data_IF_461294691603
#
_entry.id   IF_461294691603
#
_cell.length_a   1.000
_cell.length_b   1.000
_cell.length_c   1.000
_cell.angle_alpha   90.00
_cell.angle_beta   90.00
_cell.angle_gamma   90.00
#
_symmetry.space_group_name_H-M   'P 1'
#
loop_
_entity.id
_entity.type
_entity.pdbx_description
1 polymer ?
#
# COMPACT_ATOMS: atom_id res chain seq x y z
N UNK A 1 42.77 -2.52 -9.66
CA UNK A 1 42.19 -3.90 -9.46
C UNK A 1 40.65 -3.33 -8.99
N UNK A 2 39.53 -2.91 -9.85
CA UNK A 2 38.10 -2.45 -9.37
C UNK A 2 36.80 -3.79 -8.95
N UNK A 3 37.03 -3.35 -7.45
CA UNK A 3 35.72 -4.41 -7.19
C UNK A 3 34.48 -3.40 -7.24
N UNK A 4 34.01 -4.15 -8.50
CA UNK A 4 32.22 -3.58 -8.27
C UNK A 4 31.41 -4.61 -7.39
N UNK A 5 30.83 -3.85 -6.30
CA UNK A 5 30.26 -4.47 -5.57
C UNK A 5 29.10 -4.79 -6.14
N UNK A 6 28.79 -5.99 -6.88
CA UNK A 6 27.54 -6.93 -6.88
C UNK A 6 26.35 -7.11 -6.18
N UNK A 7 25.29 -5.84 -5.87
CA UNK A 7 23.90 -6.28 -5.45
C UNK A 7 23.45 -7.48 -5.63
N UNK A 8 23.14 -8.32 -5.26
CA UNK A 8 22.43 -9.40 -5.42
C UNK A 8 20.79 -8.97 -5.93
N UNK A 9 20.38 -9.35 -6.61
CA UNK A 9 18.89 -9.18 -7.04
C UNK A 9 18.07 -9.48 -5.58
N UNK A 10 18.42 -10.54 -5.27
CA UNK A 10 17.95 -11.14 -3.88
C UNK A 10 18.34 -10.28 -2.71
N UNK A 11 19.13 -8.95 -2.74
CA UNK A 11 19.28 -7.93 -1.72
C UNK A 11 18.09 -6.86 -1.81
N UNK A 12 17.35 -6.64 -3.35
CA UNK A 12 17.14 -5.49 -3.82
C UNK A 12 15.25 -6.07 -3.19
N UNK A 13 15.14 -6.99 -3.02
CA UNK A 13 13.52 -8.31 -2.81
C UNK A 13 13.42 -8.27 -1.32
N UNK A 14 14.02 -7.52 -0.59
CA UNK A 14 14.13 -7.45 0.99
C UNK A 14 12.35 -7.20 1.62
N UNK A 15 11.41 -6.58 0.97
CA UNK A 15 10.13 -6.40 1.17
C UNK A 15 9.29 -6.71 -0.03
N UNK A 16 8.72 -8.07 -0.15
CA UNK A 16 7.55 -8.25 -1.80
C UNK A 16 6.28 -7.59 -0.80
N UNK A 17 5.69 -6.36 -1.68
CA UNK A 17 4.31 -5.92 -1.48
C UNK A 17 3.31 -6.91 -2.43
N UNK A 18 2.49 -7.38 -0.93
CA UNK A 18 1.61 -8.33 -2.17
C UNK A 18 0.34 -7.94 -1.59
N UNK A 19 -0.40 -7.70 -0.83
CA UNK A 19 -2.10 -6.58 -0.27
C UNK A 19 -1.59 -5.15 -0.10
N UNK A 20 -1.91 -4.44 -0.61
CA UNK A 20 -2.26 -2.83 -0.35
C UNK A 20 -3.54 -2.64 0.06
N UNK A 21 -3.63 -1.95 1.30
CA UNK A 21 -5.16 -1.29 1.77
C UNK A 21 -4.73 0.21 1.30
N UNK A 22 -5.93 0.97 0.56
CA UNK A 22 -5.95 2.34 -0.08
C UNK A 22 -7.29 2.90 0.69
N UNK A 23 -6.35 3.82 1.24
CA UNK A 23 -7.57 4.71 2.13
C UNK A 23 -7.53 5.95 1.33
N UNK A 24 -9.02 6.02 1.06
CA UNK A 24 -9.13 7.32 0.00
C UNK A 24 -10.40 7.97 0.49
N UNK A 25 -10.80 9.02 0.39
CA UNK A 25 -12.53 9.10 0.60
C UNK A 25 -13.75 8.66 -0.25
N UNK A 26 -14.58 8.39 -0.73
CA UNK A 26 -15.75 8.02 -1.89
C UNK A 26 -15.33 8.32 -3.34
N UNK A 27 -15.52 10.37 -2.50
CA UNK A 27 -15.15 10.94 -4.19
C UNK A 27 -13.68 10.61 -4.63
N UNK A 28 -12.54 10.57 -3.67
CA UNK A 28 -11.05 10.55 -4.33
C UNK A 28 -11.13 9.29 -4.86
N UNK A 29 -11.52 7.47 -4.58
CA UNK A 29 -11.41 6.38 -4.87
C UNK A 29 -12.14 6.42 -6.38
N UNK A 30 -13.80 7.27 -6.23
CA UNK A 30 -14.33 7.16 -7.46
C UNK A 30 -13.51 8.01 -8.53
N UNK A 31 -13.00 8.95 -8.45
CA UNK A 31 -11.93 9.83 -9.12
C UNK A 31 -10.76 9.07 -9.17
N UNK A 32 -9.96 8.25 -8.59
CA UNK A 32 -9.13 6.93 -9.32
C UNK A 32 -9.56 6.10 -9.95
N UNK A 33 -10.68 5.58 -9.74
CA UNK A 33 -11.44 4.41 -10.93
C UNK A 33 -11.56 5.06 -12.19
N UNK A 34 -11.74 6.46 -12.11
CA UNK A 34 -12.85 6.92 -13.19
C UNK A 34 -11.91 7.38 -14.08
N UNK A 35 -10.63 8.12 -13.69
CA UNK A 35 -9.51 8.10 -14.05
C UNK A 35 -8.95 6.87 -15.36
N UNK A 36 -9.05 5.52 -14.97
CA UNK A 36 -8.31 4.02 -14.68
C UNK A 36 -6.74 4.17 -14.02
N UNK A 37 -6.34 5.48 -13.90
CA UNK A 37 -4.89 5.71 -14.01
C UNK A 37 -4.58 4.66 -12.26
N UNK A 38 -5.02 4.72 -11.28
CA UNK A 38 -4.15 4.39 -9.90
C UNK A 38 -4.36 2.63 -10.15
N UNK A 39 -5.17 1.84 -10.55
CA UNK A 39 -4.99 0.72 -10.31
C UNK A 39 -3.84 -0.10 -11.81
N UNK A 40 -4.17 0.36 -13.00
CA UNK A 40 -3.39 0.29 -14.19
C UNK A 40 -1.83 1.22 -14.19
N UNK A 41 -1.71 2.73 -13.07
CA UNK A 41 -0.82 2.78 -13.50
C UNK A 41 0.30 2.18 -12.25
N UNK A 42 -0.49 1.68 -11.20
CA UNK A 42 0.31 0.46 -9.96
C UNK A 42 0.37 -0.51 -11.08
N UNK A 43 -0.29 -1.07 -11.59
CA UNK A 43 -0.20 -2.19 -12.46
C UNK A 43 1.09 -2.42 -13.59
N UNK A 44 1.02 -1.08 -13.95
CA UNK A 44 1.66 -0.94 -14.97
C UNK A 44 3.38 -0.58 -14.55
N UNK A 45 3.75 0.13 -13.88
CA UNK A 45 4.86 0.51 -12.92
C UNK A 45 5.61 -0.15 -12.62
N UNK A 46 4.38 -1.85 -11.86
CA UNK A 46 4.87 -2.51 -11.25
C UNK A 46 5.67 -3.74 -12.43
N UNK A 47 4.84 -3.67 -13.57
CA UNK A 47 5.37 -4.48 -15.02
C UNK A 47 6.82 -4.17 -15.30
N UNK A 48 6.73 -2.76 -15.20
CA UNK A 48 8.03 -2.21 -15.46
C UNK A 48 9.35 -2.82 -14.58
N UNK A 49 8.49 -2.58 -13.36
CA UNK A 49 9.86 -3.49 -12.09
C UNK A 49 10.16 -4.82 -12.26
N UNK A 50 9.66 -5.51 -13.25
CA UNK A 50 9.74 -7.27 -13.57
C UNK A 50 9.02 -7.87 -12.17
N UNK A 51 8.34 -7.59 -11.79
CA UNK A 51 7.25 -8.13 -10.53
C UNK A 51 6.76 -8.83 -11.45
N UNK A 52 6.82 -10.31 -11.10
CA UNK A 52 5.94 -11.68 -11.63
C UNK A 52 4.92 -11.14 -10.94
N UNK A 53 4.45 -10.22 -10.51
CA UNK A 53 2.89 -10.67 -9.58
C UNK A 53 2.58 -9.19 -9.10
N UNK A 54 0.99 -8.72 -9.29
CA UNK A 54 0.44 -7.60 -8.97
C UNK A 54 0.32 -7.79 -7.51
N UNK A 55 0.10 -6.82 -7.07
CA UNK A 55 -0.47 -6.65 -5.40
C UNK A 55 -1.94 -6.89 -5.31
N UNK A 56 -2.66 -7.34 -4.54
CA UNK A 56 -3.82 -7.43 -4.18
C UNK A 56 -4.33 -5.73 -3.77
N UNK A 57 -5.49 -5.02 -4.39
CA UNK A 57 -5.96 -3.56 -3.49
C UNK A 57 -7.17 -3.92 -2.93
N UNK A 58 -7.00 -3.30 -1.66
CA UNK A 58 -8.67 -3.20 -1.25
C UNK A 58 -8.38 -1.89 -0.46
N UNK A 59 -9.70 -1.35 -0.85
CA UNK A 59 -10.02 -0.03 -0.49
C UNK A 59 -10.56 0.45 0.99
N UNK A 60 -10.46 1.41 1.71
CA UNK A 60 -10.95 1.83 2.58
C UNK A 60 -11.83 3.17 2.56
N UNK A 61 -12.93 3.71 2.66
CA UNK A 61 -13.46 4.90 2.51
C UNK A 61 -13.03 5.97 3.94
N UNK A 62 -12.65 4.94 5.32
CA UNK A 62 -12.75 5.82 6.63
C UNK A 62 -10.89 5.61 6.94
N UNK A 63 -10.63 5.80 7.94
CA UNK A 63 -9.51 5.12 8.72
C UNK A 63 -9.86 4.60 9.89
N UNK A 64 -10.96 4.52 10.44
CA UNK A 64 -11.83 3.10 10.62
C UNK A 64 -12.03 2.15 10.63
N UNK A 65 -12.44 2.04 9.09
CA UNK A 65 -12.48 0.89 7.76
C UNK A 65 -11.30 0.60 8.08
N UNK A 66 -10.61 1.10 7.60
CA UNK A 66 -8.72 1.08 7.47
C UNK A 66 -8.37 0.43 8.33
N UNK A 67 -8.60 0.68 9.84
CA UNK A 67 -8.21 -0.19 10.62
C UNK A 67 -8.44 -1.38 11.30
N UNK A 68 -10.24 -1.46 10.75
CA UNK A 68 -10.79 -2.58 10.83
C UNK A 68 -10.67 -3.62 9.90
N UNK A 69 -10.16 -3.96 8.79
CA UNK A 69 -9.67 -4.14 7.14
C UNK A 69 -7.89 -4.54 7.86
N UNK A 70 -7.39 -3.69 8.36
CA UNK A 70 -5.65 -3.99 8.59
C UNK A 70 -5.83 -4.87 10.29
N UNK A 71 -6.77 -5.12 11.03
CA UNK A 71 -6.69 -5.77 11.71
C UNK A 71 -7.52 -7.64 11.54
N UNK A 72 -8.00 -7.51 10.57
CA UNK A 72 -8.79 -8.29 10.35
C UNK A 72 -7.53 -9.33 8.84
N UNK A 73 -6.96 -8.54 8.17
CA UNK A 73 -6.12 -9.29 7.12
C UNK A 73 -4.48 -8.56 7.40
N UNK A 74 -4.24 -9.95 7.78
CA UNK A 74 -2.24 -9.75 8.15
C UNK A 74 -1.73 -9.86 6.77
N UNK A 75 -2.59 -9.82 5.97
CA UNK A 75 -1.76 -10.04 4.37
C UNK A 75 -1.49 -8.65 4.23
N UNK A 76 -1.69 -7.30 5.10
CA UNK A 76 -2.06 -6.32 4.34
C UNK A 76 -0.35 -5.56 4.72
N UNK A 77 0.41 -5.42 3.68
CA UNK A 77 1.96 -4.77 4.10
C UNK A 77 2.28 -3.73 3.36
N UNK A 78 1.01 -2.83 2.86
CA UNK A 78 1.38 -1.88 2.51
C UNK A 78 -0.22 -0.84 2.95
N UNK A 79 0.41 0.59 3.41
CA UNK A 79 -1.23 0.98 3.67
C UNK A 79 -0.71 2.24 3.11
N UNK A 80 -1.46 3.20 2.03
CA UNK A 80 -1.86 4.29 1.15
C UNK A 80 -3.05 5.01 1.49
N UNK A 81 -2.54 6.17 1.94
CA UNK A 81 -3.57 7.16 2.62
C UNK A 81 -3.57 8.51 1.76
N UNK A 82 -4.69 8.95 1.47
CA UNK A 82 -4.78 10.80 0.74
C UNK A 82 -4.42 11.55 2.15
N UNK A 83 -4.51 12.48 2.00
CA UNK A 83 -3.94 13.61 3.18
C UNK A 83 -5.29 13.61 4.34
N UNK A 84 -6.09 14.36 3.50
CA UNK A 84 -7.36 14.09 4.74
C UNK A 84 -8.16 12.51 4.41
N UNK A 85 -8.48 11.89 5.30
CA UNK A 85 -9.61 11.00 5.09
C UNK A 85 -10.32 11.37 6.10
N UNK A 86 -11.82 10.98 6.01
CA UNK A 86 -13.08 11.30 6.08
C UNK A 86 -12.76 11.71 7.45
N UNK A 87 -12.86 10.73 8.42
CA UNK A 87 -12.64 10.81 9.73
C UNK A 87 -11.02 11.17 10.70
N UNK A 88 -9.87 11.33 9.84
CA UNK A 88 -8.87 11.37 10.24
C UNK A 88 -7.88 11.89 9.50
N UNK A 89 -6.80 12.05 9.86
CA UNK A 89 -5.80 12.68 8.98
C UNK A 89 -4.72 11.77 9.07
N UNK A 90 -3.89 11.27 8.07
CA UNK A 90 -2.95 10.62 7.63
C UNK A 90 -1.86 9.74 8.82
N UNK A 91 -1.51 10.79 9.44
CA UNK A 91 -0.51 10.82 10.91
C UNK A 91 -1.42 10.22 11.82
N UNK A 92 -2.69 10.59 11.92
CA UNK A 92 -3.41 10.22 12.97
C UNK A 92 -3.79 8.29 12.65
N UNK A 93 -4.25 7.98 11.36
CA UNK A 93 -4.30 6.63 10.68
C UNK A 93 -2.86 5.75 11.38
N UNK A 94 -1.92 6.56 10.85
CA UNK A 94 -0.50 6.17 11.08
C UNK A 94 -0.28 5.45 12.32
N UNK A 95 -0.50 6.35 13.66
CA UNK A 95 0.15 6.52 15.23
C UNK A 95 -1.21 5.26 15.00
N UNK A 96 -2.44 5.17 14.68
CA UNK A 96 -3.43 4.03 15.56
C UNK A 96 -2.73 2.72 14.69
N UNK A 97 -2.44 2.66 13.53
CA UNK A 97 -2.13 1.43 13.07
C UNK A 97 -0.65 0.44 13.55
N UNK A 98 0.01 2.08 14.07
CA UNK A 98 1.10 1.18 14.83
C UNK A 98 0.65 0.59 16.29
N UNK A 99 -0.17 1.76 17.11
CA UNK A 99 -0.83 0.86 18.42
C UNK A 99 -1.63 -0.34 18.60
N UNK A 100 -2.50 -0.58 16.94
CA UNK A 100 -3.21 -1.80 17.39
C UNK A 100 -2.45 -2.73 16.80
N UNK A 101 -0.87 -2.57 17.17
CA UNK A 101 -0.16 -4.22 16.97
C UNK A 101 -0.28 -4.82 15.49
N UNK A 102 -0.62 -4.03 14.62
CA UNK A 102 -0.06 -4.43 13.48
C UNK A 102 1.32 -3.90 12.63
N UNK A 103 2.12 -5.19 13.35
CA UNK A 103 3.37 -5.34 12.84
C UNK A 103 3.85 -6.13 12.07
N UNK A 104 4.56 -5.75 11.01
CA UNK A 104 5.27 -6.66 9.94
C UNK A 104 6.15 -7.96 10.93
N UNK A 105 5.86 -8.74 10.64
CA UNK A 105 6.27 -10.00 10.84
C UNK A 105 7.83 -10.00 9.57
#
# INVERSE_FOLDING_TARGET
MNHRNHVSYQDLMHYRIQDILLVATPYDSFLLEEAGELSERILGEFRNLDLHYAPGLTVASTGEEALEIARKQRTINLILTTPHVADMNAAELARRVRESGIRRD
#
